data_IF_503427507073
#
_entry.id   IF_503427507073
#
_cell.length_a   1.000
_cell.length_b   1.000
_cell.length_c   1.000
_cell.angle_alpha   90.00
_cell.angle_beta   90.00
_cell.angle_gamma   90.00
#
_symmetry.space_group_name_H-M   'P 1'
#
loop_
_entity.id
_entity.type
_entity.pdbx_description
1 polymer ?
#
# COMPACT_ATOMS: atom_id res chain seq x y z
N UNK A 1 8.91 -2.48 -16.31
CA UNK A 1 8.54 -2.32 -15.20
C UNK A 1 8.67 -3.77 -14.59
N UNK A 2 9.51 -4.59 -13.81
CA UNK A 2 9.86 -5.54 -12.81
C UNK A 2 9.64 -5.13 -11.51
N UNK A 3 9.68 -6.53 -10.84
CA UNK A 3 9.07 -6.50 -9.58
C UNK A 3 10.22 -5.47 -8.41
N UNK A 4 11.34 -5.81 -8.93
CA UNK A 4 12.74 -5.42 -8.68
C UNK A 4 12.83 -3.92 -8.61
N UNK A 5 12.35 -3.32 -10.13
CA UNK A 5 12.23 -1.99 -10.07
C UNK A 5 11.17 -0.88 -9.36
N UNK A 6 10.19 -1.53 -8.94
CA UNK A 6 8.95 -1.40 -8.20
C UNK A 6 9.60 -1.16 -7.00
N UNK A 7 10.37 -2.60 -6.18
CA UNK A 7 10.69 -2.36 -4.96
C UNK A 7 12.07 -1.46 -4.66
N UNK A 8 12.66 -0.89 -5.60
CA UNK A 8 13.97 -0.41 -5.68
C UNK A 8 12.87 1.02 -4.95
N UNK A 9 11.98 1.54 -5.91
CA UNK A 9 11.36 3.05 -6.25
C UNK A 9 10.90 2.86 -4.97
N UNK A 10 9.89 1.77 -4.19
CA UNK A 10 9.02 2.02 -3.13
C UNK A 10 9.97 2.03 -1.71
N UNK A 11 11.40 1.71 -2.25
CA UNK A 11 12.26 2.28 -0.84
C UNK A 11 12.74 3.52 -1.06
N UNK A 12 12.63 4.11 -2.06
CA UNK A 12 12.97 5.85 -2.41
C UNK A 12 11.37 6.18 -1.56
N UNK A 13 10.62 6.21 -2.27
CA UNK A 13 9.60 6.35 -1.38
C UNK A 13 9.11 6.45 0.21
N UNK A 14 9.89 5.35 0.88
CA UNK A 14 10.13 4.78 2.10
C UNK A 14 11.14 6.00 2.87
N UNK A 15 12.32 6.16 1.74
CA UNK A 15 13.35 7.40 2.48
C UNK A 15 12.95 8.67 2.38
N UNK A 16 12.05 8.88 1.47
CA UNK A 16 11.26 10.37 1.24
C UNK A 16 10.47 10.85 2.55
N UNK A 17 9.47 9.52 2.71
CA UNK A 17 8.73 9.77 3.53
C UNK A 17 9.67 10.05 5.43
N UNK A 18 10.48 9.33 5.57
CA UNK A 18 11.65 9.49 6.86
C UNK A 18 12.27 11.07 6.52
N UNK A 19 12.63 11.34 5.30
CA UNK A 19 12.99 12.38 5.19
C UNK A 19 12.00 13.42 5.49
N UNK A 20 10.69 13.64 4.96
CA UNK A 20 9.63 14.47 4.98
C UNK A 20 10.09 15.07 3.54
N UNK A 21 10.68 14.37 2.95
CA UNK A 21 10.86 15.02 1.38
C UNK A 21 9.74 15.07 0.21
N UNK A 22 8.78 15.56 0.36
CA UNK A 22 7.23 15.53 -0.38
C UNK A 22 7.88 15.43 -1.56
N UNK A 23 8.57 16.23 -2.29
CA UNK A 23 9.37 17.07 -3.49
C UNK A 23 9.53 15.69 -4.21
N UNK A 24 10.23 14.49 -3.74
CA UNK A 24 11.02 13.30 -4.42
C UNK A 24 9.36 12.74 -4.63
N UNK A 25 8.23 12.64 -3.71
CA UNK A 25 7.52 11.53 -3.86
C UNK A 25 6.66 11.94 -4.46
N UNK A 26 5.98 13.35 -4.48
CA UNK A 26 5.17 14.22 -5.85
C UNK A 26 5.82 13.38 -7.16
N UNK A 27 7.72 13.65 -7.46
CA UNK A 27 8.22 13.17 -8.85
C UNK A 27 7.97 12.10 -9.20
N UNK A 28 7.57 10.88 -8.03
CA UNK A 28 7.31 9.67 -8.45
C UNK A 28 5.62 9.38 -8.69
N UNK A 29 4.93 10.53 -8.37
CA UNK A 29 3.84 10.53 -8.85
C UNK A 29 3.20 10.30 -10.25
N UNK A 30 1.99 9.64 -10.62
CA UNK A 30 1.71 10.01 -12.56
C UNK A 30 1.43 11.49 -12.46
N UNK A 31 1.20 11.72 -13.90
CA UNK A 31 0.55 12.51 -14.49
C UNK A 31 -0.79 13.31 -13.09
N UNK A 32 -1.77 12.13 -13.44
CA UNK A 32 -3.32 12.08 -12.66
C UNK A 32 -3.06 12.86 -11.67
N UNK A 33 -2.04 12.48 -11.03
CA UNK A 33 -1.81 12.60 -9.40
C UNK A 33 -1.14 13.74 -9.00
N UNK A 34 -0.16 14.12 -10.08
CA UNK A 34 0.62 15.43 -10.04
C UNK A 34 -0.43 16.82 -10.53
N UNK A 35 -1.43 16.63 -10.66
CA UNK A 35 -2.45 17.83 -11.39
C UNK A 35 -2.79 17.72 -10.08
N UNK A 36 -3.22 17.23 -8.77
CA UNK A 36 -3.98 17.40 -7.67
C UNK A 36 -3.35 16.66 -6.42
N UNK A 37 -2.18 17.30 -5.91
CA UNK A 37 -1.23 16.28 -5.50
C UNK A 37 -1.40 15.81 -3.75
N UNK A 38 -2.23 17.19 -3.44
CA UNK A 38 -2.87 17.43 -2.54
C UNK A 38 -3.68 16.38 -1.47
N UNK A 39 -4.42 15.68 -2.15
CA UNK A 39 -5.45 14.75 -1.79
C UNK A 39 -3.92 13.54 -1.40
N UNK A 40 -3.26 13.15 -2.26
CA UNK A 40 -2.30 12.40 -2.06
C UNK A 40 -1.44 12.34 -1.19
N UNK A 41 -0.70 13.64 -1.22
CA UNK A 41 0.26 14.10 -0.05
C UNK A 41 -0.30 14.25 1.68
N UNK A 42 -1.74 14.63 1.78
CA UNK A 42 -2.73 14.40 2.95
C UNK A 42 -2.70 12.99 3.45
N UNK A 43 -2.73 11.87 2.64
CA UNK A 43 -2.78 10.30 3.04
C UNK A 43 -1.39 10.13 3.56
N UNK A 44 0.00 10.71 3.22
CA UNK A 44 0.84 10.59 3.75
C UNK A 44 1.39 11.00 5.46
N UNK A 45 2.08 10.15 6.35
CA UNK A 45 2.28 10.56 7.55
C UNK A 45 3.47 10.89 7.41
N UNK A 46 3.61 12.42 7.24
CA UNK A 46 5.60 12.74 7.16
C UNK A 46 5.14 14.11 8.65
N UNK A 47 6.21 13.89 8.88
CA UNK A 47 7.23 12.85 8.39
C UNK A 47 7.12 11.91 9.01
N UNK A 48 7.59 10.61 8.72
CA UNK A 48 7.55 9.47 9.21
C UNK A 48 8.90 9.01 10.36
N UNK A 49 8.93 8.41 10.82
CA UNK A 49 9.33 8.44 11.68
C UNK A 49 10.91 6.88 11.45
N UNK A 50 10.05 6.06 10.53
CA UNK A 50 10.76 5.01 10.22
C UNK A 50 9.65 4.58 9.10
N UNK A 51 10.13 3.48 7.89
CA UNK A 51 9.05 3.11 6.82
C UNK A 51 9.96 2.47 6.25
N UNK A 52 9.31 1.35 5.88
CA UNK A 52 9.71 -0.05 5.28
C UNK A 52 9.13 -1.00 4.42
N UNK A 53 9.94 -1.55 3.34
CA UNK A 53 8.78 -2.31 2.04
C UNK A 53 8.32 -3.35 2.89
N UNK A 54 7.22 -3.60 2.99
CA UNK A 54 6.52 -5.13 3.69
C UNK A 54 6.72 -5.89 2.69
N UNK A 55 5.68 -5.83 1.61
CA UNK A 55 5.89 -6.81 0.35
C UNK A 55 5.65 -5.71 -1.08
N UNK A 56 6.09 -6.84 -2.27
CA UNK A 56 5.30 -6.26 -3.38
C UNK A 56 5.07 -7.42 -4.20
N UNK A 57 3.54 -7.03 -4.42
CA UNK A 57 2.42 -7.93 -5.50
C UNK A 57 2.68 -7.53 -6.39
N UNK A 58 2.56 -8.68 -7.44
CA UNK A 58 1.76 -8.21 -9.05
C UNK A 58 0.30 -8.42 -9.02
N UNK A 59 0.30 -7.05 -9.68
CA UNK A 59 -1.73 -7.05 -9.93
C UNK A 59 -1.80 -7.47 -11.64
N UNK A 60 -2.68 -8.30 -11.80
CA UNK A 60 -3.08 -8.06 -13.17
C UNK A 60 -1.95 -8.75 -14.50
N UNK A 61 -1.37 -9.83 -13.70
CA UNK A 61 -0.41 -10.53 -14.43
C UNK A 61 0.92 -10.21 -15.23
N UNK A 62 1.78 -9.06 -13.90
CA UNK A 62 2.39 -7.95 -14.21
C UNK A 62 1.94 -6.51 -14.96
N UNK A 63 1.13 -6.36 -15.25
CA UNK A 63 0.82 -5.11 -15.96
C UNK A 63 0.61 -3.95 -14.64
N UNK A 64 0.67 -3.71 -13.38
CA UNK A 64 0.59 -3.45 -12.56
C UNK A 64 1.31 -4.02 -11.20
N UNK A 65 2.04 -3.41 -10.27
CA UNK A 65 2.18 -3.81 -9.13
C UNK A 65 1.65 -3.14 -7.75
N UNK A 66 1.56 -3.58 -6.64
CA UNK A 66 1.29 -2.91 -5.68
C UNK A 66 2.28 -3.07 -4.40
N UNK A 67 2.76 -2.07 -3.91
CA UNK A 67 4.03 -2.28 -3.21
C UNK A 67 3.33 -2.12 -1.71
N UNK A 68 3.13 -2.42 -0.55
CA UNK A 68 2.62 -2.35 0.68
C UNK A 68 4.08 -1.67 1.57
N UNK A 69 3.77 -0.35 2.10
CA UNK A 69 4.91 0.14 2.88
C UNK A 69 4.49 0.19 4.24
N UNK A 70 5.23 -0.26 5.26
CA UNK A 70 4.54 -0.10 7.01
C UNK A 70 5.45 1.23 7.37
N UNK A 71 4.77 1.84 7.62
CA UNK A 71 5.44 3.42 8.15
C UNK A 71 4.83 3.56 9.63
N UNK A 72 6.06 3.48 10.22
CA UNK A 72 5.84 4.63 11.72
C UNK A 72 6.08 5.63 11.71
N UNK A 73 4.76 6.45 12.46
CA UNK A 73 4.97 7.82 12.70
C UNK A 73 5.06 7.50 14.33
N UNK A 74 5.07 9.44 14.65
CA UNK A 74 4.77 9.93 15.95
C UNK A 74 3.41 9.42 16.74
N UNK A 75 2.54 9.54 16.06
CA UNK A 75 0.90 9.36 16.23
C UNK A 75 0.50 7.83 16.15
N UNK A 76 1.16 6.99 14.97
CA UNK A 76 0.76 5.72 14.87
C UNK A 76 1.36 4.97 14.07
N UNK A 77 1.63 3.61 13.71
CA UNK A 77 1.83 3.04 12.76
C UNK A 77 0.96 2.42 12.01
N UNK A 78 0.95 2.38 10.16
CA UNK A 78 -0.33 2.63 9.56
C UNK A 78 0.71 1.52 8.02
N UNK A 79 -0.19 0.86 7.37
CA UNK A 79 0.45 0.64 6.18
C UNK A 79 -0.06 1.33 5.08
N UNK A 80 0.69 1.59 4.30
CA UNK A 80 0.39 2.84 2.90
C UNK A 80 0.86 1.70 1.67
N UNK A 81 -0.63 1.64 1.19
CA UNK A 81 -0.63 0.66 -0.36
C UNK A 81 -0.70 1.79 -1.29
N UNK A 82 1.07 1.29 -2.59
CA UNK A 82 0.94 2.53 -3.19
C UNK A 82 0.72 1.22 -4.91
N UNK A 83 0.06 1.60 -5.70
CA UNK A 83 0.01 1.31 -6.84
C UNK A 83 1.06 1.51 -7.97
N UNK A 84 1.49 0.93 -8.53
CA UNK A 84 2.75 1.20 -9.27
C UNK A 84 1.73 0.84 -11.04
N UNK A 85 2.04 1.33 -11.90
CA UNK A 85 2.06 1.41 -13.18
C UNK A 85 2.89 1.64 -14.53
N UNK A 86 3.53 1.42 -15.32
CA UNK A 86 4.15 1.56 -16.19
C UNK A 86 3.25 2.74 -17.19
N UNK A 87 4.32 3.64 -17.07
CA UNK A 87 3.42 5.29 -17.60
C UNK A 87 5.03 5.87 -18.28
N UNK A 88 5.02 5.28 -19.73
CA UNK A 88 5.75 5.76 -21.17
C UNK A 88 7.28 4.98 -20.83
N UNK A 89 7.53 3.75 -19.92
CA UNK A 89 8.45 3.03 -19.53
C UNK A 89 9.27 3.82 -18.80
N UNK A 90 8.32 3.66 -17.33
CA UNK A 90 8.79 4.26 -16.34
C UNK A 90 7.35 4.08 -15.22
N UNK A 91 8.03 3.08 -14.05
CA UNK A 91 6.93 2.81 -13.32
C UNK A 91 6.74 4.41 -12.34
N UNK A 92 5.10 4.58 -12.23
CA UNK A 92 4.69 5.59 -11.83
C UNK A 92 3.91 5.44 -10.71
N UNK A 93 3.69 5.92 -9.67
CA UNK A 93 2.49 5.81 -8.49
C UNK A 93 1.04 6.32 -9.33
N UNK A 94 0.25 5.53 -9.47
CA UNK A 94 -0.93 5.64 -9.91
C UNK A 94 -2.41 5.75 -9.09
N UNK A 95 -2.06 5.32 -7.91
CA UNK A 95 -3.04 4.87 -6.67
C UNK A 95 -1.86 4.99 -5.24
N UNK A 96 -2.60 5.96 -4.20
CA UNK A 96 -1.89 5.46 -3.02
C UNK A 96 -3.23 5.55 -1.54
N UNK A 97 -3.50 4.38 -1.31
CA UNK A 97 -3.72 4.13 -0.03
C UNK A 97 -3.59 3.73 1.70
N UNK A 98 -4.05 4.97 2.09
CA UNK A 98 -3.70 4.85 3.50
C UNK A 98 -4.75 3.59 4.17
N UNK A 99 -4.17 2.41 5.11
CA UNK A 99 -5.05 1.43 5.74
C UNK A 99 -4.69 1.75 6.89
N UNK A 100 -4.96 2.53 8.26
CA UNK A 100 -4.60 2.29 9.38
C UNK A 100 -4.82 1.29 10.27
N UNK A 101 -3.27 0.82 10.86
CA UNK A 101 -3.66 -0.60 11.29
C UNK A 101 -5.23 -1.18 12.91
N UNK A 102 -5.88 -0.72 13.11
CA UNK A 102 -7.35 -0.71 13.46
C UNK A 102 -7.83 -1.37 12.70
N UNK A 103 -8.07 -0.60 11.10
CA UNK A 103 -8.71 -1.03 10.09
C UNK A 103 -8.58 -2.47 9.43
N UNK A 104 -7.12 -2.88 9.26
CA UNK A 104 -6.37 -4.25 9.07
C UNK A 104 -6.82 -5.31 10.17
N UNK A 105 -6.59 -5.11 11.05
CA UNK A 105 -6.94 -5.80 12.33
C UNK A 105 -8.68 -6.18 12.26
N UNK A 106 -8.91 -4.99 12.15
CA UNK A 106 -11.01 -5.24 11.84
C UNK A 106 -10.90 -5.73 10.40
N UNK A 107 -10.34 -6.37 9.76
CA UNK A 107 -10.62 -6.80 8.41
C UNK A 107 -9.90 -8.48 8.37
N UNK A 108 -9.47 -8.27 9.25
CA UNK A 108 -8.45 -9.19 9.67
C UNK A 108 -9.62 -10.49 10.60
N UNK A 109 -9.74 -9.45 11.61
CA UNK A 109 -11.04 -9.99 12.68
C UNK A 109 -12.31 -10.80 11.41
N UNK A 110 -12.68 -9.79 11.04
CA UNK A 110 -13.83 -10.27 9.74
C UNK A 110 -13.95 -11.23 9.01
N UNK A 111 -12.67 -11.46 8.05
CA UNK A 111 -11.83 -12.47 7.47
C UNK A 111 -12.26 -13.66 7.74
N UNK A 112 -11.64 -13.93 9.33
CA UNK A 112 -11.18 -15.24 10.36
C UNK A 112 -12.75 -15.31 10.57
N UNK A 113 -13.27 -14.22 11.61
CA UNK A 113 -14.84 -14.80 11.56
C UNK A 113 -15.74 -15.44 10.08
N UNK A 114 -15.71 -15.19 8.93
CA UNK A 114 -16.38 -15.35 7.45
C UNK A 114 -15.97 -16.79 7.66
N UNK A 115 -15.01 -16.80 7.85
CA UNK A 115 -13.82 -18.55 7.38
C UNK A 115 -14.97 -19.36 8.19
N UNK A 116 -14.81 -19.06 9.58
CA UNK A 116 -15.30 -20.08 10.90
C UNK A 116 -16.97 -20.43 10.70
N UNK A 117 -17.56 -19.32 9.71
CA UNK A 117 -19.11 -19.71 9.32
C UNK A 117 -18.75 -20.96 8.48
N UNK A 118 -17.90 -20.86 7.17
CA UNK A 118 -17.93 -21.77 5.90
C UNK A 118 -17.75 -23.06 6.13
N UNK A 119 -17.29 -23.14 7.58
CA UNK A 119 -16.86 -24.56 7.76
C UNK A 119 -17.71 -25.03 9.00
N UNK A 120 -18.75 -24.44 9.88
CA UNK A 120 -19.52 -24.91 10.58
C UNK A 120 -21.42 -25.37 9.84
N UNK A 121 -21.31 -25.38 8.90
CA UNK A 121 -22.27 -25.63 7.77
C UNK A 121 -22.78 -27.39 7.45
N UNK A 122 -21.69 -28.16 7.89
CA UNK A 122 -21.49 -29.13 7.28
C UNK A 122 -21.61 -30.62 8.40
N UNK A 123 -22.61 -30.80 9.02
CA UNK A 123 -23.19 -32.32 9.07
C UNK A 123 -24.20 -32.07 10.90
N UNK A 124 -25.14 -33.01 11.14
CA UNK A 124 -25.60 -34.11 10.48
C UNK A 124 -27.09 -34.36 10.83
N UNK A 125 -28.42 -35.47 11.14
CA UNK A 125 -27.79 -36.47 10.29
C UNK A 125 -29.14 -37.47 10.00
N UNK A 126 -28.75 -38.40 9.23
CA UNK A 126 -29.41 -39.51 8.90
C UNK A 126 -31.00 -39.69 10.04
N UNK A 127 -31.78 -39.93 8.93
CA UNK A 127 -33.43 -40.47 9.81
C UNK A 127 -33.51 -40.94 8.74
#
# INVERSE_FOLDING_TARGET
>A
MTEDEVRQRAKAVCNALVAGDVGSIIEMLSDELRRSPGETVALLPLPAREAVVASVESTGGGAAYVAVLEVTSEAEHIELQTRWKDRGGEARIVEVSHRSRRAIEAEAEAAAAAAAEEEGGGEAPQG
#
